data_IF_676656434405
#
_entry.id   IF_676656434405
#
_cell.length_a   1.000
_cell.length_b   1.000
_cell.length_c   1.000
_cell.angle_alpha   90.00
_cell.angle_beta   90.00
_cell.angle_gamma   90.00
#
_symmetry.space_group_name_H-M   'P 1'
#
loop_
_entity.id
_entity.type
_entity.pdbx_description
1 polymer ?
#
# COMPACT_ATOMS: atom_id res chain seq x y z
N UNK A 1 7.15 -0.67 4.28
CA UNK A 1 6.25 0.26 4.13
C UNK A 1 4.72 0.62 5.07
N UNK A 2 4.95 0.33 6.31
CA UNK A 2 3.22 0.20 6.40
C UNK A 2 2.49 1.86 6.58
N UNK A 3 3.14 2.76 6.17
CA UNK A 3 2.55 3.76 6.25
C UNK A 3 1.22 3.97 6.34
N UNK A 4 -0.13 3.49 5.38
CA UNK A 4 -1.11 3.14 5.25
C UNK A 4 -1.80 2.15 6.14
N UNK A 5 -0.91 1.63 7.45
CA UNK A 5 -1.75 1.10 8.03
C UNK A 5 -1.85 1.62 9.49
N UNK A 6 -2.39 1.11 10.22
CA UNK A 6 -2.70 1.80 11.88
C UNK A 6 -1.18 1.68 12.70
N UNK A 7 -0.18 0.53 12.26
CA UNK A 7 0.96 0.73 12.81
C UNK A 7 2.20 1.26 12.31
N UNK A 8 1.78 1.81 11.23
CA UNK A 8 3.08 2.73 10.41
C UNK A 8 2.34 4.29 9.97
N UNK A 9 1.24 4.50 10.16
CA UNK A 9 0.85 5.83 10.05
C UNK A 9 0.95 6.88 11.03
N UNK A 10 1.47 7.60 11.16
CA UNK A 10 1.83 9.38 12.01
C UNK A 10 1.04 10.37 11.50
N UNK A 11 0.14 11.04 12.59
CA UNK A 11 -0.04 12.57 11.56
C UNK A 11 0.70 13.35 11.72
N UNK A 12 2.08 13.06 11.92
CA UNK A 12 3.38 13.98 11.16
C UNK A 12 3.45 14.05 9.92
N UNK A 13 2.96 12.83 9.32
CA UNK A 13 3.41 13.16 7.36
C UNK A 13 2.27 13.88 6.78
N UNK A 14 2.69 14.71 5.93
CA UNK A 14 2.14 15.95 4.79
C UNK A 14 1.40 14.79 4.13
N UNK A 15 0.17 15.46 3.50
CA UNK A 15 -0.30 14.86 2.40
C UNK A 15 0.23 14.33 1.12
N UNK A 16 1.95 15.99 0.96
CA UNK A 16 2.61 15.70 -0.44
C UNK A 16 3.19 14.76 -0.22
N UNK A 17 4.39 14.25 1.23
CA UNK A 17 4.84 13.08 1.45
C UNK A 17 4.40 12.11 0.83
N UNK A 18 2.54 11.72 1.47
CA UNK A 18 2.21 10.47 1.08
C UNK A 18 2.06 10.48 -0.09
N UNK A 19 1.51 11.14 -1.07
CA UNK A 19 1.51 11.41 -2.65
C UNK A 19 2.65 11.06 -3.30
N UNK A 20 4.09 11.36 -2.98
CA UNK A 20 5.33 11.44 -2.96
C UNK A 20 5.90 9.83 -3.23
N UNK A 21 5.55 8.99 -1.50
CA UNK A 21 5.57 8.04 -1.54
C UNK A 21 5.19 6.98 -2.11
N UNK A 22 3.53 6.99 -2.05
CA UNK A 22 2.81 6.39 -2.98
C UNK A 22 3.37 5.96 -4.60
N UNK A 23 3.78 7.17 -4.79
CA UNK A 23 4.02 7.48 -6.28
C UNK A 23 6.00 6.88 -6.85
N UNK A 24 6.54 6.89 -5.44
CA UNK A 24 8.30 5.78 -5.45
C UNK A 24 7.69 4.71 -5.44
N UNK A 25 7.02 3.97 -4.87
CA UNK A 25 6.14 2.78 -4.22
C UNK A 25 5.45 1.96 -5.47
N UNK A 26 4.99 2.68 -6.31
CA UNK A 26 4.56 2.09 -7.38
C UNK A 26 5.91 1.70 -8.39
N UNK A 27 6.98 2.80 -8.49
CA UNK A 27 7.86 2.90 -9.36
C UNK A 27 8.78 1.50 -8.84
N UNK A 28 9.33 1.46 -7.64
CA UNK A 28 9.60 0.34 -6.68
C UNK A 28 9.32 -0.85 -7.60
N UNK A 29 7.57 -1.10 -6.89
CA UNK A 29 7.17 -2.29 -7.21
C UNK A 29 6.66 -2.58 -9.19
N UNK A 30 7.46 -1.86 -9.45
CA UNK A 30 7.35 -2.38 -11.23
C UNK A 30 6.01 -1.96 -11.58
N UNK A 31 5.38 -1.66 -11.27
CA UNK A 31 3.64 -0.94 -11.54
C UNK A 31 3.82 -1.12 -13.04
N UNK A 32 2.74 -1.74 -13.73
CA UNK A 32 1.70 -1.38 -15.00
C UNK A 32 0.78 -1.20 -15.02
N UNK A 33 0.25 -0.07 -16.37
CA UNK A 33 -1.06 -0.53 -16.57
C UNK A 33 -1.73 -1.62 -17.45
N UNK A 34 -3.06 -2.11 -16.91
CA UNK A 34 -3.59 -2.72 -17.35
C UNK A 34 -4.59 -2.35 -18.49
N UNK A 35 -4.54 -2.42 -19.79
CA UNK A 35 -5.67 -1.83 -20.74
C UNK A 35 -6.68 -2.48 -20.83
N UNK A 36 -6.52 -3.68 -20.43
CA UNK A 36 -8.16 -4.85 -21.00
C UNK A 36 -8.92 -4.61 -20.07
N UNK A 37 -8.91 -4.07 -18.89
CA UNK A 37 -9.33 -4.38 -17.42
C UNK A 37 -10.65 -2.69 -17.51
N UNK A 38 -11.59 -2.39 -17.73
CA UNK A 38 -12.20 -1.30 -17.65
C UNK A 38 -12.92 -1.68 -16.02
N UNK A 39 -13.28 -1.13 -15.01
CA UNK A 39 -14.64 -0.72 -13.91
C UNK A 39 -14.06 -1.86 -12.94
N UNK A 40 -13.26 -2.15 -13.05
CA UNK A 40 -12.26 -3.80 -11.95
C UNK A 40 -12.23 -2.40 -10.82
N UNK A 41 -12.10 -1.50 -10.30
CA UNK A 41 -11.72 -0.74 -9.33
C UNK A 41 -13.08 -0.27 -8.44
N UNK A 42 -13.64 0.10 -7.59
CA UNK A 42 -14.40 0.12 -6.52
C UNK A 42 -14.23 0.53 -5.06
N UNK A 43 -14.85 1.16 -4.44
CA UNK A 43 -14.59 1.84 -2.96
C UNK A 43 -15.01 0.48 -2.21
N UNK A 44 -16.10 -0.07 -2.48
CA UNK A 44 -16.76 -1.29 -1.81
C UNK A 44 -15.48 -2.50 -1.50
N UNK A 45 -14.92 -2.88 -2.82
CA UNK A 45 -13.61 -3.81 -3.50
C UNK A 45 -12.63 -3.34 -2.67
N UNK A 46 -12.05 -2.25 -2.91
CA UNK A 46 -11.30 -1.69 -2.31
C UNK A 46 -11.07 -1.77 -0.75
N UNK A 47 -12.24 -0.95 0.07
CA UNK A 47 -12.03 -1.27 1.58
C UNK A 47 -12.45 -2.65 1.97
N UNK A 48 -12.83 -3.76 1.40
CA UNK A 48 -13.05 -5.07 1.43
C UNK A 48 -11.71 -5.56 1.35
N UNK A 49 -10.45 -5.49 0.36
CA UNK A 49 -9.23 -5.83 0.60
C UNK A 49 -8.39 -5.08 1.41
N UNK A 50 -8.45 -4.26 1.67
CA UNK A 50 -8.18 -3.30 2.93
C UNK A 50 -8.43 -4.12 4.72
N UNK A 51 -9.85 -4.25 4.47
CA UNK A 51 -9.69 -4.86 5.49
C UNK A 51 -9.38 -6.21 5.65
N UNK A 52 -8.96 -6.91 4.78
CA UNK A 52 -9.06 -8.57 4.72
C UNK A 52 -7.14 -8.53 4.62
N UNK A 53 -6.49 -7.48 4.42
CA UNK A 53 -4.98 -7.21 4.89
C UNK A 53 -4.51 -6.87 5.89
N UNK A 54 -5.28 -5.81 6.65
CA UNK A 54 -5.22 -5.52 7.59
C UNK A 54 -4.91 -6.21 8.94
N UNK A 55 -6.45 -7.39 8.35
CA UNK A 55 -6.50 -8.58 9.66
C UNK A 55 -5.51 -9.47 10.05
N UNK A 56 -4.69 -9.74 8.05
CA UNK A 56 -3.64 -10.77 8.36
C UNK A 56 -2.53 -10.42 8.43
N UNK A 57 -2.32 -9.15 8.43
CA UNK A 57 -1.35 -8.14 8.94
C UNK A 57 -1.16 -8.45 10.43
N UNK A 58 -1.80 -7.62 11.09
CA UNK A 58 -2.04 -7.87 12.54
C UNK A 58 -1.83 -9.28 13.19
N UNK A 59 -2.14 -10.60 12.17
CA UNK A 59 -1.81 -11.71 12.91
C UNK A 59 -0.39 -12.28 12.72
N UNK A 60 0.09 -12.22 11.37
CA UNK A 60 1.23 -12.62 11.24
C UNK A 60 2.73 -11.41 10.84
N UNK A 61 2.03 -10.19 10.86
CA UNK A 61 3.55 -9.24 10.62
C UNK A 61 3.62 -9.03 9.23
N UNK A 62 4.32 -7.70 9.24
CA UNK A 62 5.00 -8.01 7.41
C UNK A 62 6.11 -8.64 7.54
N UNK A 63 6.06 -9.25 5.95
CA UNK A 63 7.67 -9.47 5.30
C UNK A 63 8.60 -8.31 5.73
N UNK A 64 9.39 -8.55 6.27
CA UNK A 64 10.80 -7.60 5.89
C UNK A 64 11.40 -8.15 4.40
N UNK A 65 11.41 -7.02 3.83
CA UNK A 65 12.67 -7.70 2.44
C UNK A 65 14.08 -7.51 2.79
N UNK A 66 15.15 -8.31 2.74
CA UNK A 66 16.10 -8.05 2.82
C UNK A 66 16.86 -6.71 2.49
N UNK A 67 18.12 -6.50 3.26
CA UNK A 67 18.20 -4.59 3.14
C UNK A 67 19.33 -4.41 2.46
N UNK A 68 19.37 -5.04 0.84
CA UNK A 68 19.91 -5.10 -0.05
C UNK A 68 18.82 -4.29 -1.07
N UNK A 69 17.90 -3.79 -0.49
CA UNK A 69 16.79 -2.52 -1.63
C UNK A 69 17.03 -1.30 -0.93
N UNK A 70 17.38 -0.99 -0.05
CA UNK A 70 18.00 0.36 0.43
C UNK A 70 18.46 1.66 -0.52
#
# INVERSE_FOLDING_TARGET
MELLTKQGWTSAYSVESLILQIAATLVKGKARIQFDVKDQYSMVKAQQSFSSLVQIHAKSGWYTPPKEDG
#
